data_IF_683124934452
#
_entry.id   IF_683124934452
#
_cell.length_a   1.000
_cell.length_b   1.000
_cell.length_c   1.000
_cell.angle_alpha   90.00
_cell.angle_beta   90.00
_cell.angle_gamma   90.00
#
_symmetry.space_group_name_H-M   'P 1'
#
loop_
_entity.id
_entity.type
_entity.pdbx_description
1 polymer ?
#
# COMPACT_ATOMS: atom_id res chain seq x y z
N UNK A 1 11.83 -13.66 13.82
CA UNK A 1 10.93 -12.66 14.35
C UNK A 1 10.82 -12.90 15.66
N UNK A 2 10.79 -12.18 16.30
CA UNK A 2 10.68 -11.80 17.97
C UNK A 2 9.71 -10.50 18.35
N UNK A 3 8.54 -11.18 18.47
CA UNK A 3 7.00 -9.88 19.50
C UNK A 3 8.18 -9.20 20.19
N UNK A 4 8.39 -8.04 20.42
CA UNK A 4 8.54 -7.76 22.28
C UNK A 4 7.60 -6.61 22.86
N UNK A 5 6.45 -6.39 22.35
CA UNK A 5 5.62 -5.89 22.48
C UNK A 5 4.45 -5.15 21.80
N UNK A 6 3.51 -5.02 22.16
CA UNK A 6 2.22 -5.03 21.12
C UNK A 6 1.55 -3.63 21.71
N UNK A 7 0.72 -2.66 21.43
CA UNK A 7 0.01 -1.72 22.05
C UNK A 7 -1.67 -1.11 21.23
N UNK A 8 -2.39 -0.96 21.86
CA UNK A 8 -3.78 -0.70 21.11
C UNK A 8 -3.76 1.26 21.62
N UNK A 9 -4.41 1.92 20.71
CA UNK A 9 -4.79 3.30 21.34
C UNK A 9 -6.20 3.89 20.58
N UNK A 10 -6.92 4.42 20.83
CA UNK A 10 -7.74 5.00 20.60
C UNK A 10 -7.77 5.76 19.00
N UNK A 11 -8.79 5.32 17.87
CA UNK A 11 -8.32 6.02 16.86
C UNK A 11 -8.34 7.10 16.72
N UNK A 12 -7.36 8.19 16.20
CA UNK A 12 -7.69 9.02 15.75
C UNK A 12 -8.08 9.88 16.70
N UNK A 13 -7.54 9.68 18.49
CA UNK A 13 -7.90 10.93 19.55
C UNK A 13 -6.59 11.30 20.09
N UNK A 14 -5.47 10.69 19.78
CA UNK A 14 -3.77 10.62 20.18
C UNK A 14 -3.72 11.88 19.61
N UNK A 15 -3.49 13.03 20.44
CA UNK A 15 -2.57 13.83 19.89
C UNK A 15 -1.50 14.36 20.22
N UNK A 16 -1.00 13.26 21.72
CA UNK A 16 0.54 13.04 22.14
C UNK A 16 0.71 11.54 21.94
N UNK A 17 1.90 10.95 20.69
CA UNK A 17 2.44 9.82 20.69
C UNK A 17 3.70 9.56 22.05
N UNK A 18 3.96 9.97 22.48
CA UNK A 18 5.59 10.42 23.21
C UNK A 18 5.36 9.06 24.53
N UNK A 19 4.13 9.04 25.28
CA UNK A 19 4.19 7.93 26.04
C UNK A 19 4.82 6.34 25.61
N UNK A 20 3.60 6.50 24.08
CA UNK A 20 3.86 5.19 23.22
C UNK A 20 5.37 4.94 22.55
N UNK A 21 5.83 6.45 22.33
CA UNK A 21 7.19 6.33 21.75
C UNK A 21 7.96 5.57 23.34
N UNK A 22 8.25 5.87 23.95
CA UNK A 22 8.90 5.66 25.26
C UNK A 22 8.55 4.37 25.76
N UNK A 23 7.57 3.84 25.55
CA UNK A 23 7.11 1.97 25.58
C UNK A 23 8.09 1.53 24.01
N UNK A 24 8.30 1.84 23.19
CA UNK A 24 8.84 1.05 21.88
C UNK A 24 10.50 1.70 22.37
N UNK A 25 10.74 2.48 22.71
CA UNK A 25 12.29 2.66 23.48
C UNK A 25 12.42 1.32 24.23
N UNK A 26 11.56 1.30 25.47
CA UNK A 26 11.71 0.20 26.32
C UNK A 26 11.93 -1.23 26.06
N UNK A 27 11.00 -0.85 25.01
CA UNK A 27 10.83 -2.70 24.68
C UNK A 27 12.33 -3.30 23.72
N UNK A 28 13.35 -2.31 23.42
CA UNK A 28 14.47 -2.41 22.51
C UNK A 28 13.90 -2.97 21.25
N UNK A 29 12.92 -3.01 20.77
CA UNK A 29 12.94 -2.94 19.25
C UNK A 29 13.72 -2.59 18.39
N UNK A 30 13.97 -3.17 16.89
CA UNK A 30 14.76 -2.64 16.01
C UNK A 30 13.15 -1.95 14.74
N UNK A 31 12.32 -2.34 14.60
CA UNK A 31 10.78 -1.81 14.03
C UNK A 31 10.06 -2.51 14.69
N UNK A 32 8.96 -1.05 14.20
CA UNK A 32 7.61 -1.30 14.54
C UNK A 32 6.88 -1.12 13.44
N UNK A 33 5.88 -2.03 13.67
CA UNK A 33 4.95 -2.79 12.56
C UNK A 33 3.44 -2.35 12.65
N UNK A 34 2.85 -1.20 12.04
CA UNK A 34 1.46 -0.37 12.26
C UNK A 34 0.93 -0.46 11.21
N UNK A 35 -0.20 -0.41 10.98
CA UNK A 35 -1.48 -0.11 11.04
C UNK A 35 -2.41 0.85 11.04
N UNK A 36 -1.06 2.41 11.82
CA UNK A 36 -1.92 3.39 11.64
C UNK A 36 -2.23 4.22 10.58
N UNK A 37 -2.91 5.14 10.25
CA UNK A 37 -3.14 5.91 9.17
C UNK A 37 -3.30 7.76 9.37
N UNK A 38 -3.50 8.47 8.42
CA UNK A 38 -3.27 10.15 8.72
C UNK A 38 -3.04 10.50 10.43
N UNK A 39 -3.61 11.22 11.40
CA UNK A 39 -2.89 11.87 12.07
C UNK A 39 -2.52 10.38 13.31
N UNK A 40 -2.77 9.63 13.41
CA UNK A 40 -1.94 8.60 14.65
C UNK A 40 -0.75 8.21 13.89
N UNK A 41 -0.63 7.95 12.62
CA UNK A 41 0.63 7.60 12.01
C UNK A 41 1.95 8.75 12.30
N UNK A 42 1.59 10.07 11.46
CA UNK A 42 1.86 11.26 11.30
C UNK A 42 2.56 11.52 12.44
N UNK A 43 1.80 11.44 13.29
CA UNK A 43 2.40 11.64 15.06
C UNK A 43 3.25 11.02 15.48
N UNK A 44 2.88 9.88 15.29
CA UNK A 44 3.67 8.66 15.75
C UNK A 44 5.14 8.46 15.28
N UNK A 45 5.05 8.78 13.87
CA UNK A 45 6.35 8.91 13.20
C UNK A 45 7.34 10.19 14.24
N UNK A 46 6.48 11.24 13.50
CA UNK A 46 7.29 12.32 14.18
C UNK A 46 7.74 12.79 16.19
N UNK A 47 6.86 12.01 16.73
CA UNK A 47 6.97 11.83 18.09
C UNK A 47 8.29 10.69 18.14
N UNK A 48 8.68 9.73 17.22
CA UNK A 48 9.68 8.96 17.37
C UNK A 48 10.98 9.27 17.19
N UNK A 49 11.01 10.57 15.99
CA UNK A 49 11.92 11.01 15.57
C UNK A 49 12.45 12.23 16.70
N UNK A 50 11.47 13.06 17.08
CA UNK A 50 11.65 13.84 18.24
C UNK A 50 12.32 13.12 19.37
N UNK A 51 12.14 12.20 19.67
CA UNK A 51 12.87 11.29 20.91
C UNK A 51 13.99 10.46 20.44
N UNK A 52 14.45 10.87 19.25
CA UNK A 52 15.75 10.35 18.73
C UNK A 52 15.65 8.57 18.62
N UNK A 53 14.53 7.86 18.76
CA UNK A 53 13.85 6.93 17.98
C UNK A 53 14.70 6.28 16.98
N UNK A 54 15.25 4.88 17.07
CA UNK A 54 15.95 4.36 15.87
C UNK A 54 15.30 2.80 15.61
N UNK A 55 14.21 3.28 14.88
CA UNK A 55 13.51 2.17 14.55
C UNK A 55 13.45 2.55 13.14
N UNK A 56 13.24 1.18 12.37
CA UNK A 56 12.66 1.19 10.94
C UNK A 56 10.99 1.01 10.98
N UNK A 57 10.28 2.11 10.46
CA UNK A 57 8.56 1.91 10.72
C UNK A 57 8.01 1.21 9.25
N UNK A 58 7.44 -0.07 9.60
CA UNK A 58 7.08 -0.71 8.52
C UNK A 58 5.45 -0.37 8.76
N UNK A 59 4.88 0.00 7.66
CA UNK A 59 3.55 0.42 7.26
C UNK A 59 2.99 0.08 6.28
N UNK A 60 0.98 -0.26 6.70
CA UNK A 60 0.51 -0.47 5.45
C UNK A 60 -0.14 0.98 4.69
N UNK A 61 0.16 2.01 5.25
CA UNK A 61 -0.72 3.63 5.09
C UNK A 61 0.25 4.18 4.74
N UNK A 62 1.92 4.16 4.63
CA UNK A 62 2.53 5.17 4.65
C UNK A 62 2.61 5.94 3.60
N UNK A 63 2.22 5.46 2.43
CA UNK A 63 2.09 6.09 0.74
C UNK A 63 0.54 7.11 0.79
N UNK A 64 0.17 6.65 2.06
CA UNK A 64 -1.53 7.50 1.92
C UNK A 64 -1.08 9.12 1.45
N UNK A 65 -2.23 9.58 0.36
CA UNK A 65 -2.10 11.38 0.31
C UNK A 65 -2.43 11.73 1.75
N UNK A 66 -0.97 13.43 1.35
CA UNK A 66 -0.45 13.39 2.57
C UNK A 66 0.36 12.95 3.33
N UNK A 67 0.46 11.64 3.71
CA UNK A 67 1.17 11.23 4.76
C UNK A 67 2.66 11.91 4.47
N UNK A 68 3.10 11.39 3.44
CA UNK A 68 4.47 11.70 2.65
C UNK A 68 5.21 13.30 3.05
N UNK A 69 3.81 14.39 2.94
CA UNK A 69 4.25 15.88 3.46
C UNK A 69 4.17 16.11 4.26
N UNK A 70 3.16 15.53 5.34
CA UNK A 70 3.12 15.87 6.67
C UNK A 70 4.28 15.08 7.38
N UNK A 71 4.94 13.96 7.45
CA UNK A 71 6.15 13.18 8.33
C UNK A 71 7.58 13.77 7.67
N UNK A 72 7.58 13.90 6.33
CA UNK A 72 8.42 14.63 5.73
C UNK A 72 9.93 14.06 6.01
N UNK A 73 11.33 14.41 6.73
CA UNK A 73 12.42 14.38 7.36
C UNK A 73 12.52 12.92 8.11
N UNK A 74 11.26 13.11 8.87
CA UNK A 74 11.39 12.29 10.21
C UNK A 74 10.99 11.00 9.28
N UNK A 75 10.57 10.06 8.35
CA UNK A 75 10.20 9.37 7.45
C UNK A 75 11.69 8.74 6.16
N UNK A 76 12.59 9.76 6.14
CA UNK A 76 13.46 9.36 5.07
C UNK A 76 14.36 8.13 5.89
N UNK A 77 15.03 7.17 5.17
CA UNK A 77 15.72 6.00 5.42
C UNK A 77 15.01 4.76 6.17
N UNK A 78 13.76 5.29 6.96
CA UNK A 78 13.15 4.60 8.02
C UNK A 78 12.06 4.34 8.02
N UNK A 79 10.92 5.15 6.86
CA UNK A 79 9.74 5.01 6.66
C UNK A 79 9.11 3.93 5.47
N UNK A 80 8.68 2.68 5.99
CA UNK A 80 8.94 1.92 5.17
C UNK A 80 7.31 1.49 4.74
N UNK A 81 6.64 0.82 3.75
CA UNK A 81 5.61 0.77 3.24
C UNK A 81 5.34 -0.84 2.64
N UNK A 82 4.35 -1.66 2.55
CA UNK A 82 3.62 -2.33 1.95
C UNK A 82 2.84 -1.71 0.95
N UNK A 83 3.14 -2.13 -0.53
CA UNK A 83 2.03 -1.78 -1.40
C UNK A 83 1.88 -2.24 -2.44
N UNK A 84 0.13 -2.12 -4.04
CA UNK A 84 0.22 -2.34 -4.48
C UNK A 84 1.12 -2.43 -5.68
N UNK A 85 1.90 -1.36 -5.40
CA UNK A 85 2.65 -0.02 -6.45
C UNK A 85 3.52 1.41 -5.78
N UNK A 86 3.72 1.76 -6.69
CA UNK A 86 4.56 3.13 -6.50
C UNK A 86 5.09 4.10 -8.10
N UNK A 87 5.01 4.75 -8.11
CA UNK A 87 5.82 5.78 -9.32
C UNK A 87 6.93 5.17 -9.75
N UNK A 88 7.78 5.32 -8.68
CA UNK A 88 9.50 4.40 -8.87
C UNK A 88 9.32 2.85 -8.92
N UNK A 89 8.01 1.76 -8.74
CA UNK A 89 8.53 0.56 -8.93
C UNK A 89 8.65 -0.27 -9.68
N UNK A 90 9.00 0.41 -10.86
CA UNK A 90 9.62 -0.43 -12.23
C UNK A 90 9.44 0.69 -14.00
N UNK A 91 10.63 0.33 -14.48
CA UNK A 91 10.95 1.45 -15.50
C UNK A 91 9.65 1.71 -16.69
N UNK A 92 8.65 0.34 -16.61
CA UNK A 92 7.67 0.50 -17.43
C UNK A 92 6.41 1.23 -17.14
N UNK A 93 6.77 1.52 -16.09
CA UNK A 93 5.32 2.63 -15.39
C UNK A 93 5.74 3.90 -16.10
N UNK A 94 6.95 4.43 -16.24
CA UNK A 94 7.29 5.93 -16.87
C UNK A 94 6.33 6.99 -17.53
N UNK A 95 5.75 5.82 -18.78
CA UNK A 95 4.95 6.53 -19.44
C UNK A 95 3.51 6.46 -18.98
N UNK A 96 3.14 5.74 -17.79
CA UNK A 96 1.78 6.13 -17.18
C UNK A 96 2.20 6.95 -16.11
N UNK A 97 3.23 7.30 -15.34
CA UNK A 97 2.89 8.20 -14.06
C UNK A 97 3.26 9.55 -15.39
N UNK A 98 4.26 9.75 -16.17
CA UNK A 98 4.22 11.00 -17.38
C UNK A 98 3.03 11.26 -17.65
N UNK A 99 1.72 10.24 -18.31
CA UNK A 99 0.25 10.46 -18.75
C UNK A 99 -0.22 10.85 -17.88
N UNK A 100 -0.78 10.31 -16.63
CA UNK A 100 -0.98 10.93 -15.26
C UNK A 100 -0.83 12.05 -14.90
N UNK A 101 0.26 12.46 -15.46
CA UNK A 101 0.41 13.78 -14.44
C UNK A 101 0.39 14.90 -15.09
N UNK A 102 0.16 14.67 -16.51
CA UNK A 102 -0.31 15.65 -17.30
C UNK A 102 -1.58 15.43 -17.05
N UNK A 103 -2.42 14.88 -17.21
CA UNK A 103 -3.97 14.67 -16.87
C UNK A 103 -4.20 15.15 -15.57
N UNK A 104 -3.73 15.43 -14.64
CA UNK A 104 -3.51 15.93 -13.26
C UNK A 104 -2.36 16.32 -12.66
N UNK A 105 -2.28 17.97 -13.14
CA UNK A 105 -1.40 18.57 -12.95
C UNK A 105 -1.26 19.07 -11.42
N UNK A 106 -2.18 19.12 -10.84
CA UNK A 106 -2.15 18.96 -9.32
C UNK A 106 -1.76 18.79 -8.16
N UNK A 107 -2.49 18.79 -7.68
CA UNK A 107 -2.04 17.28 -5.37
C UNK A 107 -2.82 16.34 -6.11
N UNK A 108 -4.30 16.23 -6.81
CA UNK A 108 -4.36 14.78 -7.91
C UNK A 108 -3.60 14.01 -8.03
N UNK A 109 -2.76 14.42 -9.00
CA UNK A 109 -1.12 13.62 -9.12
C UNK A 109 -0.37 12.57 -8.36
N UNK A 110 -1.33 11.96 -7.19
CA UNK A 110 -1.19 11.03 -6.42
C UNK A 110 -2.22 9.94 -6.60
N UNK A 111 -1.65 8.91 -7.68
CA UNK A 111 -2.34 8.01 -8.41
C UNK A 111 -2.92 6.51 -6.75
N UNK A 112 -3.56 7.28 -5.67
CA UNK A 112 -3.35 5.98 -5.01
C UNK A 112 -3.61 4.65 -5.19
N UNK A 113 -4.60 4.41 -6.02
CA UNK A 113 -5.42 2.69 -6.00
C UNK A 113 -5.35 2.13 -7.45
N UNK A 114 -3.64 1.88 -7.34
CA UNK A 114 -3.88 1.38 -8.87
C UNK A 114 -4.37 -0.07 -8.67
N UNK A 115 -5.18 -0.50 -7.84
CA UNK A 115 -5.75 -2.03 -7.37
C UNK A 115 -6.94 -1.27 -8.10
N UNK A 116 -7.62 -0.05 -8.30
CA UNK A 116 -8.73 0.31 -8.79
C UNK A 116 -9.01 0.53 -10.31
N UNK A 117 -7.69 0.78 -10.93
CA UNK A 117 -7.63 0.39 -12.79
C UNK A 117 -7.76 -1.17 -12.88
N UNK A 118 -6.82 -1.94 -12.00
CA UNK A 118 -7.00 -3.16 -12.07
C UNK A 118 -8.28 -3.78 -11.77
N UNK A 119 -8.95 -3.82 -10.89
CA UNK A 119 -10.39 -4.16 -10.82
C UNK A 119 -11.30 -3.81 -12.36
N UNK A 120 -11.36 -2.44 -12.70
CA UNK A 120 -12.40 -1.86 -13.95
C UNK A 120 -11.94 -2.69 -14.81
N UNK A 121 -10.81 -2.94 -15.19
CA UNK A 121 -10.32 -3.71 -16.38
C UNK A 121 -10.56 -4.90 -16.44
N UNK A 122 -10.39 -5.95 -15.26
CA UNK A 122 -10.50 -6.75 -14.94
C UNK A 122 -12.50 -7.35 -15.03
N UNK A 123 -12.83 -6.59 -14.52
CA UNK A 123 -14.95 -6.18 -14.37
C UNK A 123 -14.79 -6.13 -16.18
N UNK A 124 -14.38 -4.89 -16.70
CA UNK A 124 -14.44 -4.90 -18.24
C UNK A 124 -14.43 -6.22 -19.34
N UNK A 125 -13.50 -6.62 -18.66
CA UNK A 125 -12.94 -7.85 -19.58
C UNK A 125 -13.87 -8.94 -19.19
N UNK A 126 -14.52 -9.59 -17.77
CA UNK A 126 -15.29 -10.28 -17.78
C UNK A 126 -16.73 -10.22 -18.08
N UNK A 127 -17.05 -9.07 -17.97
CA UNK A 127 -18.78 -8.52 -18.97
C UNK A 127 -18.63 -8.69 -20.70
N UNK A 128 -17.32 -8.57 -21.26
CA UNK A 128 -17.45 -9.11 -22.33
C UNK A 128 -17.08 -10.59 -22.92
N UNK A 129 -16.21 -10.96 -21.39
CA UNK A 129 -16.56 -12.93 -21.52
C UNK A 129 -17.95 -13.18 -21.59
N UNK A 130 -18.79 -12.37 -20.32
CA UNK A 130 -20.18 -13.68 -20.02
C UNK A 130 -20.78 -12.19 -21.71
N UNK A 131 -20.73 -11.97 -22.33
CA UNK A 131 -21.56 -11.40 -23.43
C UNK A 131 -23.06 -10.83 -22.49
N UNK A 132 -22.82 -10.95 -21.19
CA UNK A 132 -23.84 -9.75 -20.98
C UNK A 132 -23.38 -8.98 -19.36
N UNK A 133 -24.72 -8.04 -19.56
CA UNK A 133 -24.20 -7.22 -18.08
C UNK A 133 -24.93 -7.81 -16.69
N UNK A 134 -24.90 -9.06 -16.82
CA UNK A 134 -25.78 -9.98 -16.03
C UNK A 134 -24.32 -9.97 -14.57
N UNK A 135 -24.91 -9.52 -13.27
CA UNK A 135 -23.89 -9.62 -12.44
C UNK A 135 -23.51 -11.14 -12.00
N UNK A 136 -24.00 -12.19 -12.00
CA UNK A 136 -23.52 -13.67 -11.88
C UNK A 136 -22.76 -14.03 -12.75
N UNK A 137 -23.43 -13.98 -14.06
CA UNK A 137 -22.34 -14.27 -15.54
C UNK A 137 -20.98 -13.41 -15.03
N UNK A 138 -20.99 -12.35 -14.74
CA UNK A 138 -19.98 -11.56 -14.65
C UNK A 138 -19.03 -12.10 -13.58
N UNK A 139 -19.49 -12.47 -12.32
CA UNK A 139 -19.07 -12.56 -11.26
C UNK A 139 -18.24 -14.30 -11.55
N UNK A 140 -19.18 -14.77 -11.99
CA UNK A 140 -18.21 -16.59 -12.78
C UNK A 140 -17.31 -16.09 -13.68
N UNK A 141 -17.29 -15.35 -14.81
CA UNK A 141 -16.42 -14.60 -15.90
C UNK A 141 -14.84 -14.44 -14.94
N UNK A 142 -15.06 -13.74 -13.86
CA UNK A 142 -14.16 -13.48 -13.08
C UNK A 142 -13.21 -14.01 -12.05
N UNK A 143 -13.86 -15.24 -11.63
CA UNK A 143 -13.60 -16.19 -11.18
C UNK A 143 -12.32 -16.75 -11.81
N UNK A 144 -11.24 -17.34 -11.20
CA UNK A 144 -9.91 -17.87 -11.83
C UNK A 144 -9.62 -16.65 -13.16
N UNK A 145 -10.06 -15.66 -13.32
CA UNK A 145 -9.13 -14.36 -14.25
C UNK A 145 -8.20 -14.01 -13.78
N UNK A 146 -7.10 -14.66 -14.62
CA UNK A 146 -5.61 -13.88 -14.42
C UNK A 146 -5.44 -12.77 -15.78
N UNK A 147 -4.80 -11.77 -15.68
CA UNK A 147 -4.46 -10.55 -16.25
C UNK A 147 -3.51 -9.95 -15.97
N UNK A 148 -2.62 -9.94 -17.39
CA UNK A 148 -0.75 -9.42 -17.26
C UNK A 148 -1.00 -7.58 -17.04
N UNK A 149 -1.08 -7.30 -15.93
CA UNK A 149 -0.43 -5.37 -15.52
C UNK A 149 0.85 -4.91 -15.77
N UNK A 150 1.26 -3.82 -15.59
CA UNK A 150 2.33 -3.40 -15.75
C UNK A 150 3.37 -3.74 -14.59
N UNK A 151 2.53 -3.94 -13.65
CA UNK A 151 3.37 -5.02 -12.33
C UNK A 151 4.18 -5.75 -11.76
N UNK A 152 3.02 -6.96 -12.75
CA UNK A 152 2.82 -8.44 -12.55
C UNK A 152 1.43 -9.27 -13.39
N UNK A 153 1.64 -10.69 -13.14
CA UNK A 153 0.27 -11.21 -13.12
C UNK A 153 -0.41 -10.95 -12.09
N UNK A 154 -1.81 -10.87 -12.20
CA UNK A 154 -3.17 -10.90 -11.24
C UNK A 154 -3.83 -12.07 -10.85
N UNK A 155 -4.51 -12.88 -10.11
CA UNK A 155 -5.42 -13.45 -10.75
C UNK A 155 -6.74 -12.79 -9.08
N UNK A 156 -8.24 -13.36 -9.65
CA UNK A 156 -8.99 -13.16 -8.96
C UNK A 156 -9.52 -14.77 -8.58
N UNK A 157 -9.03 -14.75 -7.30
CA UNK A 157 -9.46 -16.09 -6.65
C UNK A 157 -10.79 -16.74 -6.83
N UNK A 158 -10.90 -18.22 -6.88
CA UNK A 158 -12.54 -18.55 -7.31
C UNK A 158 -12.76 -18.56 -5.89
N UNK A 159 -12.25 -19.11 -5.03
CA UNK A 159 -12.45 -19.94 -3.36
C UNK A 159 -12.98 -18.34 -2.18
N UNK A 160 -12.75 -17.37 -2.82
CA UNK A 160 -12.90 -16.50 -1.57
C UNK A 160 -13.38 -14.82 -1.98
N UNK A 161 -12.86 -14.58 -3.73
CA UNK A 161 -12.69 -13.55 -4.47
C UNK A 161 -11.75 -12.62 -4.40
N UNK A 162 -11.04 -12.54 -2.96
CA UNK A 162 -9.43 -11.80 -2.88
C UNK A 162 -8.56 -11.64 -4.46
N UNK A 163 -8.41 -10.55 -4.60
CA UNK A 163 -7.74 -10.43 -5.91
C UNK A 163 -5.90 -10.77 -5.35
N UNK A 164 -5.15 -11.87 -6.07
CA UNK A 164 -3.60 -11.82 -6.35
C UNK A 164 -3.37 -11.47 -6.55
N UNK A 165 -1.91 -10.14 -6.38
CA UNK A 165 -1.42 -9.07 -7.25
C UNK A 165 -0.15 -8.84 -6.26
N UNK A 166 0.86 -8.62 -7.04
CA UNK A 166 1.76 -8.31 -6.36
C UNK A 166 2.17 -6.91 -5.84
N UNK A 167 3.22 -7.20 -4.53
CA UNK A 167 3.06 -6.29 -3.30
C UNK A 167 4.71 -5.97 -4.04
N UNK A 168 4.91 -4.71 -3.15
CA UNK A 168 6.19 -3.53 -3.27
C UNK A 168 6.19 -3.47 -1.62
N UNK A 169 7.56 -4.09 -0.63
CA UNK A 169 8.16 -3.17 -0.43
C UNK A 169 9.11 -1.86 -0.27
N UNK A 170 8.80 -1.17 0.47
CA UNK A 170 9.87 0.18 0.25
C UNK A 170 10.12 1.08 1.05
N UNK A 171 11.11 1.55 0.61
CA UNK A 171 11.72 2.65 1.33
C UNK A 171 11.27 4.09 1.27
N UNK A 172 11.52 5.13 1.96
CA UNK A 172 10.95 6.60 2.06
C UNK A 172 12.36 6.95 1.55
N UNK A 173 12.79 7.65 0.33
CA UNK A 173 14.44 8.23 0.33
C UNK A 173 14.08 9.64 -0.50
N UNK A 174 15.06 10.27 -0.28
CA UNK A 174 15.36 11.38 -1.29
C UNK A 174 16.06 11.15 -2.61
N UNK A 175 15.97 11.43 -3.32
CA UNK A 175 16.40 11.67 -4.98
C UNK A 175 15.82 10.62 -5.58
N UNK A 176 14.97 9.99 -5.66
CA UNK A 176 14.34 8.79 -6.26
C UNK A 176 13.17 10.06 -7.18
N UNK A 177 13.24 8.88 -8.83
CA UNK A 177 12.95 10.50 -10.06
C UNK A 177 11.80 10.66 -10.54
N UNK A 178 10.63 10.16 -9.51
CA UNK A 178 9.27 10.79 -9.03
C UNK A 178 9.58 11.00 -7.75
N UNK A 179 9.14 11.88 -7.08
CA UNK A 179 8.72 11.91 -5.38
C UNK A 179 7.19 12.17 -5.74
N UNK A 180 6.78 12.75 -4.06
CA UNK A 180 5.20 12.71 -4.04
C UNK A 180 5.26 13.79 -3.33
N UNK A 181 4.12 14.50 -3.89
CA UNK A 181 3.70 15.14 -3.46
C UNK A 181 4.38 16.60 -3.57
N UNK A 182 5.29 16.82 -4.65
CA UNK A 182 6.25 17.62 -4.47
C UNK A 182 7.42 17.88 -3.36
N UNK A 183 7.62 16.66 -2.78
CA UNK A 183 8.48 17.33 -1.34
C UNK A 183 9.80 16.83 -1.79
N UNK A 184 10.09 16.55 -2.42
CA UNK A 184 11.51 15.82 -3.13
C UNK A 184 11.88 14.61 -2.55
N UNK A 185 10.96 14.16 -2.13
CA UNK A 185 11.11 12.52 -1.38
C UNK A 185 9.95 11.45 -1.60
N UNK A 186 10.82 10.41 -2.34
CA UNK A 186 9.87 9.27 -3.17
C UNK A 186 10.34 8.37 -2.89
N UNK A 187 9.31 6.53 -2.85
CA UNK A 187 9.96 5.66 -2.23
C UNK A 187 10.71 4.97 -3.71
N UNK A 188 11.74 4.04 -2.89
CA UNK A 188 12.75 3.25 -3.57
C UNK A 188 12.07 1.83 -3.33
N UNK A 189 12.09 0.93 -4.19
CA UNK A 189 11.68 -0.37 -3.85
C UNK A 189 13.04 -1.39 -3.14
N UNK A 190 12.21 -2.30 -2.15
CA UNK A 190 13.57 -2.86 -1.35
C UNK A 190 13.27 -4.04 -1.72
N UNK A 191 11.55 -4.65 -1.94
CA UNK A 191 11.85 -5.98 -2.67
C UNK A 191 10.07 -5.99 -3.17
N UNK A 192 10.30 -6.99 -4.42
CA UNK A 192 9.04 -7.22 -4.57
C UNK A 192 8.51 -8.87 -4.42
N UNK A 193 7.19 -8.99 -3.84
CA UNK A 193 6.54 -10.22 -3.83
C UNK A 193 5.62 -10.38 -4.75
N UNK A 194 5.69 -11.47 -5.43
CA UNK A 194 4.78 -11.48 -6.46
C UNK A 194 4.05 -12.12 -6.31
N UNK A 195 2.32 -11.78 -7.49
CA UNK A 195 1.04 -12.38 -6.97
C UNK A 195 0.47 -13.66 -6.43
N UNK A 196 1.01 -14.23 -6.90
CA UNK A 196 1.16 -16.03 -6.69
C UNK A 196 1.75 -16.40 -4.81
N UNK A 197 2.72 -15.62 -4.49
CA UNK A 197 3.40 -15.29 -3.33
C UNK A 197 2.19 -14.79 -2.45
N UNK A 198 1.97 -14.06 -2.56
CA UNK A 198 0.50 -13.44 -2.02
C UNK A 198 -0.58 -14.18 -1.18
N UNK A 199 -0.54 -15.37 -1.85
CA UNK A 199 -1.82 -15.85 -1.23
C UNK A 199 -2.00 -16.34 -0.03
N UNK A 200 -2.73 -16.53 0.66
CA UNK A 200 -2.86 -16.77 2.06
C UNK A 200 -4.04 -17.96 2.38
N UNK A 201 -4.11 -18.99 3.34
CA UNK A 201 -5.15 -19.89 3.25
C UNK A 201 -6.30 -18.99 3.58
N UNK A 202 -7.88 -19.26 3.58
CA UNK A 202 -8.84 -18.61 4.01
C UNK A 202 -9.66 -19.64 4.41
N UNK A 203 -10.65 -18.85 5.42
CA UNK A 203 -11.44 -19.35 6.38
C UNK A 203 -12.76 -19.44 6.02
N UNK A 204 -13.18 -18.27 4.20
CA UNK A 204 -13.84 -17.87 3.62
C UNK A 204 -15.35 -19.24 3.06
N UNK A 205 -16.31 -18.96 3.59
CA UNK A 205 -17.45 -20.03 3.23
C UNK A 205 -18.19 -19.32 2.60
N UNK A 206 -18.11 -18.74 1.32
CA UNK A 206 -18.89 -18.40 0.09
C UNK A 206 -19.93 -19.05 -0.47
N UNK A 207 -20.89 -18.46 0.19
CA UNK A 207 -22.48 -19.31 -0.56
C UNK A 207 -22.34 -18.61 -2.70
N UNK A 208 -22.69 -19.55 -2.97
CA UNK A 208 -23.00 -19.07 -4.68
C UNK A 208 -24.35 -19.22 -5.16
N UNK A 209 -24.18 -18.02 -5.64
CA UNK A 209 -25.11 -18.08 -6.57
C UNK A 209 -25.76 -19.75 -7.46
N UNK A 210 -27.28 -20.06 -7.24
CA UNK A 210 -27.86 -20.87 -8.24
C UNK A 210 -27.86 -20.62 -9.70
#
# INVERSE_FOLDING_TARGET
MKIVGDELHPLQKVQDFSPYVAKIKASGADTVITGNWSNDMVLLVKAGKDAGLKVGWETFYGGSPGTVTAIGEAGVDTLKQVTEWHKNAAPQLDATVAAFAKRYPGKENEYTYWRAKTMWEMFAAAAKKAGANDPVKIARALEGMKTQTSLGEVEMRADNHQLLQPLYVSTLEKNQKYDVEDTGLGWKSDAKVDGKATALPTTCKMERPK
#
